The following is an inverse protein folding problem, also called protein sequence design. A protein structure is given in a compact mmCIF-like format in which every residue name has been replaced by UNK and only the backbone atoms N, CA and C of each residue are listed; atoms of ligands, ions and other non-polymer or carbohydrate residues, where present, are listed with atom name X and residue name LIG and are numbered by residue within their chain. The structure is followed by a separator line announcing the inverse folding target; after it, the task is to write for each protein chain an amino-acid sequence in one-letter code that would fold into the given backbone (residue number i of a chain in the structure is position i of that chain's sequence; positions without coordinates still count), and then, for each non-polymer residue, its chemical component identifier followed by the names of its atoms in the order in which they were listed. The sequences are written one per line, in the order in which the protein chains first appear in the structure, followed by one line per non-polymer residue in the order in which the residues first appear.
data_IF_081764545442
#
_entry.id   IF_081764545442
#
_cell.length_a   1.000
_cell.length_b   1.000
_cell.length_c   1.000
_cell.angle_alpha   90.00
_cell.angle_beta   90.00
_cell.angle_gamma   90.00
#
_symmetry.space_group_name_H-M   'P 1'
#
loop_
_entity.id
_entity.type
_entity.pdbx_description
1 polymer ?
#
# COMPACT_ATOMS: atom_id res chain seq x y z
N UNK A 1 -18.36 -3.36 26.00
CA UNK A 1 -17.33 -2.43 26.70
C UNK A 1 -16.25 -2.75 25.52
N UNK A 2 -15.58 -1.92 25.01
CA UNK A 2 -14.83 -2.39 24.23
C UNK A 2 -13.43 -2.85 24.21
N UNK A 3 -13.56 -3.72 23.18
CA UNK A 3 -11.84 -4.71 23.63
C UNK A 3 -11.03 -3.00 23.41
N UNK A 4 -9.71 -2.89 23.61
CA UNK A 4 -8.91 -2.32 23.77
C UNK A 4 -8.02 -3.30 22.89
N UNK A 5 -8.28 -2.89 21.92
CA UNK A 5 -7.13 -4.09 20.61
C UNK A 5 -5.57 -3.54 20.97
N UNK A 6 -4.82 -3.66 22.45
CA UNK A 6 -3.58 -3.29 22.23
C UNK A 6 -2.62 -4.28 21.91
N UNK A 7 -2.79 -5.58 21.32
CA UNK A 7 -2.26 -6.44 21.22
C UNK A 7 -2.37 -7.21 19.58
N UNK A 8 -2.83 -6.33 18.95
CA UNK A 8 -2.69 -6.54 17.17
C UNK A 8 -1.56 -5.90 16.41
N UNK A 9 -1.14 -6.77 15.40
CA UNK A 9 0.15 -6.21 14.99
C UNK A 9 -0.22 -4.91 13.99
N UNK A 10 -1.49 -5.11 13.50
CA UNK A 10 -1.58 -3.59 13.09
C UNK A 10 -3.44 -3.44 13.37
N UNK A 11 -3.43 -2.43 13.76
CA UNK A 11 -4.26 -1.68 13.80
C UNK A 11 -5.87 -1.77 12.75
N UNK A 12 -7.10 -1.71 12.94
CA UNK A 12 -7.67 -2.01 12.00
C UNK A 12 -8.06 -0.51 11.21
N UNK A 13 -8.07 -0.26 9.82
CA UNK A 13 -8.84 1.27 8.89
C UNK A 13 -9.91 1.68 10.02
N UNK A 14 -9.78 3.15 9.82
CA UNK A 14 -11.05 3.35 9.80
C UNK A 14 -11.54 4.14 8.78
N UNK A 15 -11.31 3.77 7.79
CA UNK A 15 -11.92 4.58 5.96
C UNK A 15 -12.79 2.93 5.62
N UNK A 16 -13.61 3.85 5.05
CA UNK A 16 -14.85 2.72 4.17
C UNK A 16 -14.15 2.53 2.86
N UNK A 17 -14.79 1.72 2.27
CA UNK A 17 -14.59 1.54 0.75
C UNK A 17 -15.76 2.46 -0.04
N UNK A 18 -15.78 2.95 -1.28
CA UNK A 18 -14.37 3.25 -1.88
C UNK A 18 -13.80 4.29 -1.17
N UNK A 19 -12.11 3.47 -1.32
CA UNK A 19 -11.02 4.92 -1.29
C UNK A 19 -10.75 5.44 -2.44
N UNK A 20 -10.71 6.58 -2.05
CA UNK A 20 -10.20 7.71 -3.49
C UNK A 20 -9.53 8.59 -2.46
N UNK A 21 -8.56 8.59 -1.98
CA UNK A 21 -7.44 9.64 -1.19
C UNK A 21 -6.45 9.59 -1.29
N UNK A 22 -5.69 10.94 -1.38
CA UNK A 22 -4.12 10.83 -1.31
C UNK A 22 -3.57 10.80 -0.10
N UNK A 23 -2.31 10.01 0.48
CA UNK A 23 -1.50 9.83 1.18
C UNK A 23 -0.32 10.63 1.77
N UNK A 24 0.03 11.37 1.01
CA UNK A 24 1.22 12.63 0.93
C UNK A 24 1.11 13.02 2.22
N UNK A 25 1.90 13.44 3.01
CA UNK A 25 2.16 13.86 4.25
C UNK A 25 1.07 13.13 5.65
N UNK A 26 0.54 12.28 5.16
CA UNK A 26 0.20 11.84 6.45
C UNK A 26 0.50 10.99 7.54
N UNK A 27 0.00 11.27 8.82
CA UNK A 27 0.77 10.54 9.96
C UNK A 27 0.94 8.79 9.58
N UNK A 28 1.77 8.40 9.81
CA UNK A 28 1.98 6.72 9.69
C UNK A 28 1.53 6.34 11.55
N UNK A 29 1.03 5.22 11.22
CA UNK A 29 1.05 4.01 12.48
C UNK A 29 2.53 3.69 12.57
N UNK A 30 3.14 2.83 13.90
CA UNK A 30 3.64 2.02 14.11
C UNK A 30 3.50 0.68 14.41
N UNK A 31 4.11 -0.54 13.98
CA UNK A 31 3.49 -1.65 13.88
C UNK A 31 3.81 -1.99 15.55
N UNK A 32 3.34 -2.99 15.88
CA UNK A 32 3.42 -3.63 17.30
C UNK A 32 4.47 -4.20 17.46
N UNK A 33 5.96 -4.34 17.38
CA UNK A 33 6.69 -5.12 16.86
C UNK A 33 6.87 -6.70 17.83
N UNK A 34 6.16 -6.66 19.26
CA UNK A 34 6.18 -7.86 20.39
C UNK A 34 5.44 -8.67 19.64
N UNK A 35 4.42 -7.86 18.76
CA UNK A 35 2.88 -9.00 18.34
C UNK A 35 2.69 -9.09 16.72
N UNK A 36 3.93 -8.57 16.14
CA UNK A 36 3.83 -8.87 14.92
C UNK A 36 4.97 -10.11 14.36
N UNK A 37 4.51 -11.17 14.20
CA UNK A 37 5.01 -12.28 13.91
C UNK A 37 4.77 -12.60 12.56
N UNK A 38 4.99 -11.16 11.47
CA UNK A 38 4.69 -11.83 10.00
C UNK A 38 6.02 -12.19 9.57
N UNK A 39 6.66 -13.19 8.75
CA UNK A 39 7.39 -13.41 7.94
C UNK A 39 7.93 -12.44 6.51
N UNK A 40 9.39 -12.62 7.02
CA UNK A 40 10.11 -11.73 6.23
C UNK A 40 9.26 -9.56 6.08
N UNK A 41 8.69 -9.18 6.96
CA UNK A 41 7.99 -7.46 7.30
C UNK A 41 9.63 -6.54 7.52
N UNK A 42 10.73 -7.26 8.16
CA UNK A 42 11.80 -6.31 8.32
C UNK A 42 12.53 -5.99 7.28
N UNK A 43 12.12 -6.72 5.86
CA UNK A 43 12.78 -6.03 4.74
C UNK A 43 12.09 -5.20 3.95
N UNK A 44 10.92 -4.74 4.72
CA UNK A 44 10.36 -3.34 4.09
C UNK A 44 10.39 -2.30 5.18
N UNK A 45 11.05 -2.41 5.80
CA UNK A 45 11.61 -1.74 7.01
C UNK A 45 12.65 -0.12 6.22
N UNK A 46 12.44 1.02 6.03
CA UNK A 46 13.31 1.80 5.89
C UNK A 46 13.61 2.30 7.64
N UNK A 47 13.44 2.56 8.49
CA UNK A 47 13.53 2.64 9.72
C UNK A 47 13.70 1.31 11.23
N UNK A 48 13.81 2.00 12.10
CA UNK A 48 13.93 0.74 13.25
C UNK A 48 12.04 0.20 13.22
N UNK A 49 11.72 0.92 13.51
CA UNK A 49 9.81 1.01 13.72
C UNK A 49 9.33 0.85 12.39
N UNK A 50 8.73 -0.42 12.05
CA UNK A 50 7.75 -0.74 10.84
C UNK A 50 6.47 0.50 11.18
N UNK A 51 6.62 1.33 10.31
CA UNK A 51 5.72 2.09 9.41
C UNK A 51 4.67 1.61 8.34
N UNK A 52 3.36 1.86 8.88
CA UNK A 52 2.59 1.57 7.93
C UNK A 52 1.08 2.50 8.34
N UNK A 53 0.09 2.44 7.19
CA UNK A 53 -0.94 3.85 7.30
C UNK A 53 -1.83 1.79 7.38
N UNK A 54 -2.97 1.86 7.89
CA UNK A 54 -4.08 0.41 7.76
C UNK A 54 -4.97 1.03 6.91
N UNK A 55 -5.60 0.34 5.68
CA UNK A 55 -6.38 0.14 4.68
C UNK A 55 -7.57 -1.02 5.34
N UNK A 56 -8.20 -0.09 4.85
CA UNK A 56 -9.99 -1.68 5.27
C UNK A 56 -9.01 -2.76 4.25
N UNK A 57 -9.39 -3.33 5.06
CA UNK A 57 -9.22 -4.98 4.94
C UNK A 57 -10.24 -5.80 4.14
N UNK A 58 -9.75 -6.95 3.01
CA UNK A 58 -10.82 -7.60 2.38
C UNK A 58 -10.94 -9.19 3.10
N UNK A 59 -12.20 -9.43 3.85
CA UNK A 59 -12.56 -10.84 4.72
C UNK A 59 -11.39 -10.86 5.58
N UNK A 60 -10.57 -11.79 5.86
CA UNK A 60 -9.31 -12.25 6.23
C UNK A 60 -8.20 -11.60 6.07
N UNK A 61 -8.22 -11.20 4.90
CA UNK A 61 -6.43 -10.40 4.20
C UNK A 61 -7.07 -8.66 5.18
N UNK A 62 -5.57 -8.77 5.79
CA UNK A 62 -5.41 -7.06 5.82
C UNK A 62 -4.41 -6.60 4.91
N UNK A 63 -4.48 -5.06 4.56
CA UNK A 63 -4.34 -4.58 4.01
C UNK A 63 -3.58 -3.17 4.31
N UNK A 64 -2.59 -2.82 4.26
CA UNK A 64 -1.86 -1.50 4.66
C UNK A 64 -0.98 -1.26 3.65
N UNK A 65 -0.52 0.14 3.60
CA UNK A 65 0.57 0.87 2.76
C UNK A 65 1.37 0.80 3.69
N UNK A 66 2.85 0.58 3.22
CA UNK A 66 4.02 0.67 4.00
C UNK A 66 5.00 2.14 2.94
N UNK A 67 5.58 2.90 3.56
CA UNK A 67 6.42 3.79 3.39
C UNK A 67 7.24 3.21 3.08
N UNK A 68 8.27 3.62 1.71
CA UNK A 68 8.98 3.00 1.01
C UNK A 68 10.11 4.51 0.72
N UNK A 69 10.48 5.49 1.77
CA UNK A 69 11.18 6.98 1.98
C UNK A 69 12.63 6.53 2.33
N UNK A 70 13.47 5.23 2.21
CA UNK A 70 15.05 5.25 2.67
C UNK A 70 15.91 5.57 1.52
N UNK A 71 15.36 6.41 0.60
CA UNK A 71 16.19 6.62 -0.54
C UNK A 71 16.02 7.92 -1.13
N UNK A 72 16.59 8.26 -2.16
CA UNK A 72 16.42 9.62 -2.67
C UNK A 72 14.99 10.02 -3.41
N UNK A 73 13.96 8.77 -2.74
CA UNK A 73 12.30 9.08 -3.53
C UNK A 73 11.83 9.32 -2.15
N UNK A 74 11.28 10.60 -2.10
CA UNK A 74 11.13 11.12 -0.50
C UNK A 74 9.75 10.44 -0.48
N UNK A 75 8.91 10.27 -0.89
CA UNK A 75 7.30 9.61 -1.46
C UNK A 75 7.02 8.51 -2.11
N UNK A 76 7.05 7.18 -1.68
CA UNK A 76 6.45 6.09 -2.01
C UNK A 76 6.06 5.53 -1.14
N UNK A 77 4.77 4.83 -1.74
CA UNK A 77 3.73 3.70 -0.61
C UNK A 77 3.36 2.40 -1.62
N UNK A 78 3.95 1.58 -0.99
CA UNK A 78 3.35 0.18 -1.45
C UNK A 78 2.45 -0.27 -0.99
N UNK A 79 1.83 -1.13 -1.24
CA UNK A 79 0.55 -1.48 -0.86
C UNK A 79 0.59 -3.40 -0.62
N UNK A 80 0.49 -3.55 0.68
CA UNK A 80 0.48 -4.91 1.15
C UNK A 80 -0.61 -5.56 1.70
N UNK A 81 -0.57 -7.11 1.04
CA UNK A 81 -1.41 -7.68 1.48
C UNK A 81 -0.90 -9.32 2.55
N UNK A 82 -1.57 -9.06 3.53
CA UNK A 82 -0.78 -9.97 4.45
C UNK A 82 -1.97 -11.27 5.18
N UNK A 83 -2.11 -12.24 4.83
CA UNK A 83 -2.32 -13.33 5.14
C UNK A 83 -2.02 -14.92 5.99
N UNK A 84 -2.47 -14.96 6.93
CA UNK A 84 -1.84 -16.19 7.75
C UNK A 84 -0.45 -15.88 7.76
N UNK A 85 -0.22 -14.48 8.47
CA UNK A 85 1.14 -14.04 9.14
C UNK A 85 2.39 -13.96 8.00
N UNK A 86 1.81 -13.80 6.90
CA UNK A 86 2.68 -14.18 5.39
C UNK A 86 1.92 -12.69 4.27
N UNK A 87 3.24 -12.02 4.09
CA UNK A 87 3.36 -11.40 3.11
C UNK A 87 2.62 -11.67 2.03
N UNK A 88 1.63 -11.89 1.31
CA UNK A 88 1.27 -12.01 -0.44
C UNK A 88 1.52 -11.66 -1.10
N UNK A 89 1.30 -10.51 -1.31
CA UNK A 89 1.68 -9.30 -2.58
C UNK A 89 1.99 -8.07 -1.91
N UNK A 90 2.57 -7.51 -2.87
CA UNK A 90 3.02 -6.44 -2.70
C UNK A 90 2.74 -5.52 -3.90
N UNK A 91 2.20 -3.88 -3.99
CA UNK A 91 2.14 -3.21 -5.08
C UNK A 91 2.11 -1.55 -4.57
N UNK A 92 3.32 -1.08 -6.11
CA UNK A 92 3.44 0.20 -6.04
C UNK A 92 2.08 0.85 -6.35
N UNK A 93 1.39 1.54 -5.53
CA UNK A 93 0.20 2.78 -6.07
C UNK A 93 0.30 3.73 -5.33
N UNK A 94 1.18 4.19 -4.75
CA UNK A 94 1.01 6.37 -4.77
C UNK A 94 2.62 6.28 -4.32
N UNK A 95 3.27 7.51 -4.84
CA UNK A 95 4.46 8.14 -4.84
C UNK A 95 4.64 9.28 -6.16
N UNK A 96 5.76 9.77 -6.22
CA UNK A 96 6.49 10.10 -6.93
C UNK A 96 7.55 9.91 -7.47
N UNK A 97 7.97 9.80 -8.78
CA UNK A 97 9.67 9.37 -9.23
C UNK A 97 9.93 10.38 -10.61
N UNK A 98 11.47 10.73 -10.22
CA UNK A 98 12.16 11.50 -11.49
C UNK A 98 13.30 10.62 -11.51
N UNK A 99 13.66 10.40 -12.87
CA UNK A 99 15.45 10.47 -13.08
C UNK A 99 16.17 11.21 -12.74
N UNK A 100 16.99 11.03 -11.96
CA UNK A 100 18.24 11.90 -11.56
C UNK A 100 19.16 12.30 -12.82
N UNK A 101 19.27 13.28 -13.32
CA UNK A 101 20.09 14.21 -14.50
C UNK A 101 19.40 14.00 -15.68
N UNK A 102 18.02 13.71 -15.72
CA UNK A 102 16.90 14.03 -17.00
C UNK A 102 16.27 15.32 -16.43
N UNK A 103 15.53 15.85 -16.89
CA UNK A 103 14.82 17.10 -16.98
C UNK A 103 13.79 16.97 -15.51
N UNK A 104 13.83 18.04 -14.53
CA UNK A 104 13.29 17.54 -13.23
C UNK A 104 12.09 18.26 -13.24
N UNK A 105 11.85 18.48 -14.15
CA UNK A 105 9.68 18.59 -14.55
C UNK A 105 9.43 17.68 -14.82
N UNK A 106 9.96 16.74 -15.12
CA UNK A 106 9.71 15.26 -15.84
C UNK A 106 9.32 14.03 -14.54
N UNK A 107 8.24 14.27 -13.88
CA UNK A 107 8.16 13.71 -12.36
C UNK A 107 6.96 12.42 -13.07
N UNK A 108 7.47 11.68 -12.33
CA UNK A 108 5.87 10.63 -12.86
C UNK A 108 5.43 10.48 -11.20
N UNK A 109 4.02 10.50 -11.55
CA UNK A 109 3.15 10.78 -10.22
C UNK A 109 2.40 9.58 -10.60
N UNK A 110 2.13 8.67 -9.44
CA UNK A 110 1.05 7.54 -9.32
C UNK A 110 0.17 8.03 -8.04
N UNK A 111 -1.21 7.07 -8.33
CA UNK A 111 -2.06 7.55 -7.52
C UNK A 111 -2.38 6.22 -7.25
N UNK A 112 -4.11 5.74 -6.46
CA UNK A 112 -4.58 4.44 -6.30
C UNK A 112 -6.19 4.72 -6.19
N UNK A 113 -6.45 3.66 -6.38
CA UNK A 113 -8.31 4.18 -5.69
C UNK A 113 -8.42 2.51 -5.24
N UNK A 114 -9.83 2.23 -3.92
CA UNK A 114 -9.93 0.64 -4.18
C UNK A 114 -11.70 0.85 -3.95
N UNK A 115 -12.25 -0.04 -5.28
CA UNK A 115 -13.54 0.49 -5.06
C UNK A 115 -14.50 -0.37 -4.08
N UNK A 116 -15.69 -0.44 -3.59
CA UNK A 116 -16.49 -1.44 -2.87
C UNK A 116 -16.21 -2.74 -2.95
N UNK A 117 -15.92 -2.92 -4.12
CA UNK A 117 -15.72 -4.53 -4.69
C UNK A 117 -14.19 -4.99 -4.37
N UNK A 118 -13.62 -4.28 -3.87
CA UNK A 118 -12.08 -4.23 -3.64
C UNK A 118 -11.07 -4.07 -5.15
N UNK A 119 -11.59 -3.80 -5.83
CA UNK A 119 -11.25 -3.63 -7.17
C UNK A 119 -9.76 -2.47 -7.07
N UNK A 120 -8.89 -2.33 -7.24
CA UNK A 120 -7.34 -2.14 -7.21
C UNK A 120 -7.30 -1.36 -8.01
N UNK A 121 -7.20 0.06 -8.42
CA UNK A 121 -7.05 0.72 -9.35
C UNK A 121 -5.35 1.74 -9.52
N UNK A 122 -4.59 1.42 -9.91
CA UNK A 122 -3.72 2.36 -10.05
C UNK A 122 -3.39 3.13 -11.42
N UNK A 123 -3.15 4.38 -11.13
CA UNK A 123 -3.38 5.19 -12.31
C UNK A 123 -1.71 6.04 -12.16
N UNK A 124 -0.85 6.38 -13.10
CA UNK A 124 0.31 6.42 -13.33
C UNK A 124 0.18 7.94 -14.23
N UNK A 125 0.82 9.08 -14.05
CA UNK A 125 0.76 9.65 -15.26
C UNK A 125 3.23 9.77 -15.20
N UNK A 126 3.21 10.04 -16.92
CA UNK A 126 4.32 10.30 -16.83
C UNK A 126 4.35 10.79 -18.15
N UNK A 127 5.08 11.98 -18.25
CA UNK A 127 5.34 12.77 -19.71
C UNK A 127 3.89 12.91 -20.81
N UNK A 128 2.84 13.72 -20.12
CA UNK A 128 1.51 13.44 -20.41
C UNK A 128 0.90 11.91 -21.10
N UNK A 129 1.87 11.24 -20.66
CA UNK A 129 1.05 9.64 -21.18
C UNK A 129 0.53 9.17 -19.64
N UNK A 130 -0.80 8.68 -19.71
CA UNK A 130 -1.15 8.51 -18.29
C UNK A 130 -2.12 6.48 -18.65
N UNK A 131 -0.98 5.70 -17.89
CA UNK A 131 -1.51 4.34 -18.04
C UNK A 131 -2.22 4.35 -16.47
N UNK A 132 -3.05 3.21 -16.73
CA UNK A 132 -4.24 2.50 -15.46
C UNK A 132 -4.27 1.28 -15.41
N UNK A 133 -3.91 0.61 -14.71
CA UNK A 133 -4.13 -0.82 -14.42
C UNK A 133 -4.95 -1.01 -13.33
N UNK A 134 -5.76 -2.12 -13.54
CA UNK A 134 -6.63 -2.62 -12.57
C UNK A 134 -6.29 -4.00 -12.39
N UNK A 135 -6.62 -4.50 -10.50
CA UNK A 135 -6.13 -5.64 -10.23
C UNK A 135 -7.41 -5.66 -9.37
N UNK A 136 -7.08 -7.49 -8.95
CA UNK A 136 -8.17 -8.12 -8.20
C UNK A 136 -7.46 -9.23 -6.43
N UNK A 137 -7.94 -8.65 -5.80
CA UNK A 137 -7.09 -9.63 -4.72
C UNK A 137 -8.19 -10.73 -4.18
N UNK A 138 -7.20 -11.68 -4.71
CA UNK A 138 -8.25 -13.20 -4.20
C UNK A 138 -8.50 -13.44 -3.13
N UNK A 139 -8.84 -14.51 -3.09
CA UNK A 139 -9.13 -15.12 -1.70
C UNK A 139 -8.22 -15.73 -0.72
N UNK A 140 -6.93 -15.55 -1.52
CA UNK A 140 -5.69 -16.18 -0.85
C UNK A 140 -4.66 -15.08 -0.44
N UNK A 141 -4.89 -13.57 -1.13
CA UNK A 141 -3.89 -12.65 -0.54
C UNK A 141 -3.32 -12.32 -2.12
N UNK A 142 -3.31 -12.42 -2.92
CA UNK A 142 -2.34 -12.24 -4.16
C UNK A 142 -3.22 -11.44 -4.89
N UNK A 143 -2.61 -10.39 -5.13
CA UNK A 143 -2.68 -8.81 -5.90
C UNK A 143 -2.58 -9.76 -7.38
N UNK A 144 -3.62 -9.48 -8.37
CA UNK A 144 -3.48 -10.13 -9.97
C UNK A 144 -3.86 -8.94 -10.93
N UNK A 145 -2.75 -8.31 -11.97
CA UNK A 145 -3.26 -7.75 -12.90
C UNK A 145 -4.45 -8.18 -13.61
N UNK A 146 -5.95 -7.67 -13.68
CA UNK A 146 -7.07 -7.87 -14.84
C UNK A 146 -5.90 -7.60 -16.36
N UNK A 147 -5.76 -8.44 -16.93
CA UNK A 147 -5.73 -8.49 -18.02
C UNK A 147 -7.10 -8.94 -18.86
N UNK A 148 -7.05 -7.84 -19.63
CA UNK A 148 -8.73 -8.09 -20.40
C UNK A 148 -8.63 -9.19 -21.28
N UNK A 149 -8.72 -10.04 -20.47
CA UNK A 149 -9.69 -11.60 -21.58
C UNK A 149 -10.14 -11.19 -22.95
N UNK A 150 -10.26 -10.68 -23.61
CA UNK A 150 -10.81 -10.91 -25.21
C UNK A 150 -11.30 -12.24 -25.35
#
# INVERSE_FOLDING_TARGET
MPRNNKNLCFEKSTDILPLNKIYKNVKYNLANNENCKIEDLESWNCEIDFRYIPIPSKNDINVILVPQDCGDFPYRLYLLTIKDNQIRSDLYVEGEWYEPGNNEDLVEKTHFTISTDFIITVTTEYDNNLTIKHYDLDQNGYIREKTNDN
#
